data_IF_014946170902
#
_entry.id   IF_014946170902
#
_cell.length_a   1.000
_cell.length_b   1.000
_cell.length_c   1.000
_cell.angle_alpha   90.00
_cell.angle_beta   90.00
_cell.angle_gamma   90.00
#
_symmetry.space_group_name_H-M   'P 1'
#
loop_
_entity.id
_entity.type
_entity.pdbx_description
1 polymer ?
#
# COMPACT_ATOMS: atom_id res chain seq x y z
N UNK A 1 15.30 5.21 7.45
CA UNK A 1 13.74 5.62 7.95
C UNK A 1 12.96 4.30 7.65
N UNK A 2 12.17 3.86 8.68
CA UNK A 2 10.67 3.23 8.59
C UNK A 2 9.53 4.52 8.46
N UNK A 3 8.67 4.88 8.36
CA UNK A 3 7.51 5.28 8.62
C UNK A 3 6.75 4.48 8.84
N UNK A 4 5.62 4.48 10.31
CA UNK A 4 4.74 3.41 10.59
C UNK A 4 3.48 3.71 9.60
N UNK A 5 2.93 4.63 9.39
CA UNK A 5 1.68 5.69 8.65
C UNK A 5 2.24 6.64 8.02
N UNK A 6 1.35 6.57 6.70
CA UNK A 6 1.56 7.39 5.33
C UNK A 6 0.09 7.80 5.38
N UNK A 7 -0.20 9.25 4.50
CA UNK A 7 -1.34 10.14 3.98
C UNK A 7 -0.72 10.04 2.34
N UNK A 8 -1.78 9.50 1.75
CA UNK A 8 -1.76 9.48 0.34
C UNK A 8 -2.05 10.51 -0.39
N UNK A 9 -1.75 10.93 -1.60
CA UNK A 9 -2.74 11.83 -2.46
C UNK A 9 -3.58 10.99 -3.48
N UNK A 10 -4.72 10.94 -3.17
CA UNK A 10 -5.61 10.13 -3.59
C UNK A 10 -5.56 10.49 -5.17
N UNK A 11 -5.86 11.11 -6.12
CA UNK A 11 -5.38 11.48 -7.64
C UNK A 11 -4.18 11.00 -7.91
N UNK A 12 -3.04 10.46 -7.34
CA UNK A 12 -2.36 10.00 -7.72
C UNK A 12 -2.00 8.32 -7.48
N UNK A 13 -3.14 7.96 -6.76
CA UNK A 13 -3.18 6.26 -6.36
C UNK A 13 -4.63 6.20 -6.66
N UNK A 14 -5.18 6.38 -6.75
CA UNK A 14 -6.98 6.14 -6.96
C UNK A 14 -7.17 4.54 -8.63
N UNK A 15 -5.99 4.82 -9.38
CA UNK A 15 -5.87 3.95 -10.32
C UNK A 15 -4.88 2.65 -10.51
N UNK A 16 -4.36 3.02 -9.37
CA UNK A 16 -2.93 2.24 -8.88
C UNK A 16 -3.31 1.11 -8.07
N UNK A 17 -3.24 -0.13 -8.33
CA UNK A 17 -3.60 -1.31 -7.61
C UNK A 17 -2.11 -2.05 -6.84
N UNK A 18 -1.01 -1.51 -7.50
CA UNK A 18 0.45 -1.88 -6.78
C UNK A 18 1.34 -0.26 -7.20
N UNK A 19 1.85 -0.54 -6.15
CA UNK A 19 2.62 0.90 -6.49
C UNK A 19 3.70 0.94 -5.40
N UNK A 20 4.89 1.78 -5.66
CA UNK A 20 5.93 2.28 -4.87
C UNK A 20 6.08 3.42 -4.85
N UNK A 21 6.62 4.27 -3.44
CA UNK A 21 6.30 5.21 -3.10
C UNK A 21 8.30 5.99 -3.04
N UNK A 22 8.26 6.94 -3.67
CA UNK A 22 9.72 7.77 -3.67
C UNK A 22 9.54 8.81 -2.85
N UNK A 23 10.58 8.78 -1.32
CA UNK A 23 10.78 9.90 -0.51
C UNK A 23 12.14 10.67 -0.90
N UNK A 24 11.91 12.31 -1.34
CA UNK A 24 12.67 13.03 -2.34
C UNK A 24 13.42 11.44 -3.16
N UNK A 25 14.71 11.27 -3.21
CA UNK A 25 15.32 10.68 -4.36
C UNK A 25 15.51 9.09 -4.19
N UNK A 26 14.89 8.85 -2.78
CA UNK A 26 14.80 7.41 -1.94
C UNK A 26 13.56 6.20 -2.91
N UNK A 27 14.04 5.20 -3.07
CA UNK A 27 13.07 4.42 -3.29
C UNK A 27 12.35 3.80 -2.13
N UNK A 28 11.29 3.85 -1.54
CA UNK A 28 10.98 3.16 -0.49
C UNK A 28 10.95 2.00 -0.79
N UNK A 29 11.57 1.34 0.14
CA UNK A 29 11.50 -0.53 -0.17
C UNK A 29 10.19 -1.45 -0.44
N UNK A 30 9.17 -1.03 0.76
CA UNK A 30 7.84 -1.47 0.72
C UNK A 30 7.28 -1.29 -0.45
N UNK A 31 6.71 -2.22 -0.90
CA UNK A 31 5.02 -2.29 -1.85
C UNK A 31 3.74 -1.86 -1.10
N UNK A 32 3.31 -0.76 -1.59
CA UNK A 32 1.98 -0.44 -1.47
C UNK A 32 1.26 -1.45 -2.39
N UNK A 33 -0.11 -1.33 -2.04
CA UNK A 33 -1.35 -2.41 -2.77
C UNK A 33 -2.90 -1.60 -2.33
N UNK A 34 -3.84 -1.69 -3.29
CA UNK A 34 -4.98 -1.22 -2.96
C UNK A 34 -5.88 -1.74 -2.12
N UNK A 35 -6.81 -1.83 -1.27
CA UNK A 35 -7.58 -2.90 -0.79
C UNK A 35 -8.13 -3.49 -1.57
N UNK A 36 -8.45 -3.10 -3.01
CA UNK A 36 -9.17 -3.94 -4.37
C UNK A 36 -8.22 -5.20 -4.12
N UNK A 37 -6.79 -5.32 -4.10
CA UNK A 37 -5.82 -5.63 -4.97
C UNK A 37 -5.76 -6.92 -3.82
N UNK A 38 -5.98 -6.51 -2.34
CA UNK A 38 -5.85 -7.27 -1.18
C UNK A 38 -6.63 -7.88 -1.15
N UNK A 39 -8.42 -7.44 -1.45
CA UNK A 39 -8.99 -8.29 -1.76
C UNK A 39 -9.25 -9.43 -2.67
N UNK A 40 -8.74 -9.23 -4.18
CA UNK A 40 -8.33 -10.30 -4.96
C UNK A 40 -7.38 -11.53 -3.85
N UNK A 41 -6.57 -11.04 -3.51
CA UNK A 41 -5.64 -12.33 -2.91
C UNK A 41 -5.73 -12.85 -1.98
N UNK A 42 -6.83 -12.34 -0.73
CA UNK A 42 -7.82 -12.90 -0.17
C UNK A 42 -8.86 -14.03 -0.31
N UNK A 43 -9.43 -13.13 -1.75
CA UNK A 43 -10.06 -14.45 -1.92
C UNK A 43 -9.83 -15.76 -2.78
N UNK A 44 -8.89 -15.34 -3.42
CA UNK A 44 -8.31 -16.52 -4.27
C UNK A 44 -7.36 -17.49 -3.20
N UNK A 45 -7.04 -17.18 -2.15
CA UNK A 45 -6.30 -17.69 -1.17
C UNK A 45 -5.22 -17.72 -1.16
N UNK A 46 -4.25 -16.79 -2.20
CA UNK A 46 -3.06 -16.94 -1.78
C UNK A 46 -2.18 -16.17 -0.85
N UNK A 47 -0.78 -17.45 -0.14
CA UNK A 47 -0.38 -17.48 0.93
C UNK A 47 1.21 -16.77 0.62
N UNK A 48 1.89 -16.46 1.65
CA UNK A 48 2.91 -16.03 1.55
C UNK A 48 3.14 -14.20 1.37
N UNK A 49 2.26 -13.66 1.40
CA UNK A 49 1.69 -12.29 1.51
C UNK A 49 1.56 -11.92 3.15
N UNK A 50 1.93 -11.04 3.57
CA UNK A 50 1.20 -10.43 4.89
C UNK A 50 0.84 -8.99 4.59
N UNK A 51 -0.20 -8.34 4.83
CA UNK A 51 -0.60 -7.21 4.47
C UNK A 51 0.02 -6.41 5.42
N UNK A 52 -0.32 -5.24 5.78
CA UNK A 52 0.11 -3.85 7.37
C UNK A 52 -0.70 -3.22 6.61
N UNK A 53 -1.30 -2.37 7.35
CA UNK A 53 -2.21 -1.10 7.13
C UNK A 53 -0.93 -0.34 7.28
N UNK A 54 -1.31 0.76 6.74
CA UNK A 54 -0.13 2.03 6.93
C UNK A 54 -1.09 3.18 6.88
N UNK A 55 -2.20 3.70 7.40
CA UNK A 55 -2.93 4.40 7.33
C UNK A 55 -4.22 4.34 8.31
N UNK A 56 -4.69 5.95 8.87
CA UNK A 56 -5.36 6.14 9.58
C UNK A 56 -6.83 5.94 8.84
N UNK A 57 -7.37 4.09 9.30
CA UNK A 57 -8.45 4.14 8.34
C UNK A 57 -10.05 4.96 9.28
N UNK A 58 -9.62 5.28 10.48
CA UNK A 58 -10.81 5.73 11.55
C UNK A 58 -10.21 7.19 11.65
N UNK A 59 -11.60 8.25 11.24
CA UNK A 59 -11.91 9.20 11.44
C UNK A 59 -12.95 9.92 12.61
#
# INVERSE_FOLDING_TARGET
MVFEKYAFVKEKVERENIFRVYLDESLVWMVFVSDAFKKVVESNNLSGLKFIEVWDSES
#
